data_IF_431199572528
#
_entry.id   IF_431199572528
#
_cell.length_a   1.000
_cell.length_b   1.000
_cell.length_c   1.000
_cell.angle_alpha   90.00
_cell.angle_beta   90.00
_cell.angle_gamma   90.00
#
_symmetry.space_group_name_H-M   'P 1'
#
loop_
_entity.id
_entity.type
_entity.pdbx_description
1 polymer ?
#
# COMPACT_ATOMS: atom_id res chain seq x y z
N UNK A 1 24.31 -5.08 -5.70
CA UNK A 1 23.97 -5.76 -4.21
C UNK A 1 22.81 -4.56 -3.70
N UNK A 2 21.59 -5.38 -3.40
CA UNK A 2 19.66 -5.10 -3.11
C UNK A 2 20.71 -4.37 -2.14
N UNK A 3 20.14 -2.35 -2.37
CA UNK A 3 19.91 -1.82 -1.65
C UNK A 3 18.70 -2.18 -0.29
N UNK A 4 19.13 -2.80 0.73
CA UNK A 4 18.18 -2.56 2.18
C UNK A 4 18.01 -1.28 2.01
N UNK A 5 16.39 -1.48 2.26
CA UNK A 5 15.80 -0.25 2.78
C UNK A 5 15.42 -0.04 4.58
N UNK A 6 15.71 -0.01 5.38
CA UNK A 6 15.41 0.48 6.86
C UNK A 6 13.82 0.83 7.10
N UNK A 7 12.95 -0.01 7.58
CA UNK A 7 11.26 0.07 7.34
C UNK A 7 10.98 -0.03 8.66
N UNK A 8 10.70 0.72 9.00
CA UNK A 8 10.03 0.70 10.72
C UNK A 8 8.46 -0.08 10.30
N UNK A 9 8.96 -1.13 11.13
CA UNK A 9 7.20 -2.10 10.78
C UNK A 9 6.29 -1.63 11.89
N UNK A 10 6.92 -1.03 12.85
CA UNK A 10 5.75 -0.81 13.77
C UNK A 10 5.08 0.48 12.97
N UNK A 11 5.89 1.33 12.76
CA UNK A 11 4.97 2.36 11.76
C UNK A 11 4.25 2.51 10.72
N UNK A 12 4.70 1.90 9.69
CA UNK A 12 4.14 0.85 8.85
C UNK A 12 2.89 -0.01 9.19
N UNK A 13 2.65 -0.41 9.90
CA UNK A 13 1.63 -1.49 10.48
C UNK A 13 0.37 -0.18 10.80
N UNK A 14 0.91 0.67 11.16
CA UNK A 14 0.18 1.33 11.69
C UNK A 14 -0.69 2.48 10.63
N UNK A 15 0.02 3.03 10.08
CA UNK A 15 0.15 3.92 8.61
C UNK A 15 -0.85 2.62 7.66
N UNK A 16 -0.95 1.50 7.68
CA UNK A 16 -1.41 0.35 6.86
C UNK A 16 -3.11 0.95 7.34
N UNK A 17 -3.19 0.47 8.80
CA UNK A 17 -4.67 0.43 9.58
C UNK A 17 -5.23 1.94 9.00
N UNK A 18 -4.78 3.07 9.47
CA UNK A 18 -4.85 4.02 9.60
C UNK A 18 -5.79 4.92 7.53
N UNK A 19 -4.58 4.23 6.59
CA UNK A 19 -4.91 3.87 4.89
C UNK A 19 -6.52 4.43 4.61
N UNK A 20 -7.07 3.64 5.06
CA UNK A 20 -9.07 3.54 4.73
C UNK A 20 -9.57 3.60 5.84
N UNK A 21 -9.32 4.41 7.81
CA UNK A 21 -9.96 3.88 8.49
C UNK A 21 -11.54 4.12 8.68
N UNK A 22 -11.76 5.11 7.74
CA UNK A 22 -13.00 5.73 7.52
C UNK A 22 -14.31 4.42 6.86
N UNK A 23 -13.19 3.58 6.29
CA UNK A 23 -14.04 2.25 5.27
C UNK A 23 -14.11 1.28 6.16
N UNK A 24 -15.25 0.83 6.55
CA UNK A 24 -16.09 -0.21 7.46
C UNK A 24 -15.33 -2.18 7.56
N UNK A 25 -15.16 -1.69 5.72
CA UNK A 25 -14.42 -2.59 4.67
C UNK A 25 -13.59 -3.01 4.98
N UNK A 26 -12.35 -1.60 5.09
CA UNK A 26 -11.20 -2.15 5.11
C UNK A 26 -11.09 -2.52 6.63
N UNK A 27 -11.58 -1.92 7.90
CA UNK A 27 -11.37 -2.21 9.20
C UNK A 27 -11.50 -3.93 9.54
N UNK A 28 -12.23 -4.44 8.78
CA UNK A 28 -12.57 -6.14 8.47
C UNK A 28 -11.72 -6.49 8.30
N UNK A 29 -10.72 -6.11 6.98
CA UNK A 29 -9.90 -7.02 6.51
C UNK A 29 -8.62 -7.33 7.09
N UNK A 30 -7.63 -8.50 6.94
CA UNK A 30 -6.76 -8.80 7.64
C UNK A 30 -5.16 -7.79 7.21
N UNK A 31 -4.26 -7.94 7.59
CA UNK A 31 -3.21 -7.01 7.23
C UNK A 31 -2.85 -7.63 6.42
N UNK A 32 -2.78 -8.42 6.14
CA UNK A 32 -2.49 -9.19 4.45
C UNK A 32 -3.05 -8.74 3.62
N UNK A 33 -4.53 -8.78 3.52
CA UNK A 33 -5.29 -8.27 2.52
C UNK A 33 -5.27 -6.66 2.28
N UNK A 34 -5.21 -5.88 3.42
CA UNK A 34 -4.57 -4.48 2.64
C UNK A 34 -3.40 -4.31 2.39
N UNK A 35 -2.60 -5.00 2.51
CA UNK A 35 -0.87 -5.23 2.19
C UNK A 35 -0.98 -4.98 0.46
N UNK A 36 -1.96 -6.69 -0.43
CA UNK A 36 -2.12 -6.90 -0.98
C UNK A 36 -3.12 -6.05 -1.88
N UNK A 37 -3.79 -4.96 -1.37
CA UNK A 37 -4.71 -3.90 -2.05
C UNK A 37 -3.62 -2.82 -2.25
N UNK A 38 -2.88 -2.31 -1.56
CA UNK A 38 -2.43 -1.27 -1.61
C UNK A 38 -0.75 -1.38 -3.12
N UNK A 39 -0.41 -2.68 -2.54
CA UNK A 39 0.61 -3.03 -3.75
C UNK A 39 -0.15 -2.97 -5.03
N UNK A 40 -1.68 -3.53 -5.19
CA UNK A 40 -1.78 -3.33 -6.68
C UNK A 40 -2.42 -2.17 -6.70
N UNK A 41 -2.82 -1.12 -6.17
CA UNK A 41 -3.06 0.00 -6.33
C UNK A 41 -1.81 0.98 -6.64
N UNK A 42 -0.81 0.52 -6.10
CA UNK A 42 0.77 1.43 -6.58
C UNK A 42 0.79 1.03 -7.81
N UNK A 43 0.85 -0.55 -8.47
CA UNK A 43 1.68 -0.63 -9.59
C UNK A 43 0.38 -0.65 -10.75
N UNK A 44 -1.04 -0.37 -10.10
CA UNK A 44 -1.73 0.38 -11.29
C UNK A 44 -1.46 1.91 -11.77
N UNK A 45 -1.62 2.78 -10.58
CA UNK A 45 -0.86 4.09 -10.42
C UNK A 45 0.66 4.34 -11.02
N UNK A 46 1.18 3.38 -11.18
CA UNK A 46 2.75 3.15 -11.65
C UNK A 46 2.32 3.00 -13.60
N UNK A 47 1.91 1.79 -13.74
CA UNK A 47 1.38 1.41 -15.07
C UNK A 47 0.60 2.81 -15.92
N UNK A 48 -0.22 3.28 -14.80
CA UNK A 48 -0.94 4.86 -15.62
C UNK A 48 -0.13 6.05 -15.65
N UNK A 49 0.62 6.47 -15.02
CA UNK A 49 1.58 7.07 -15.36
C UNK A 49 2.89 6.68 -16.07
N UNK A 50 2.57 5.50 -16.72
CA UNK A 50 3.86 4.88 -17.85
C UNK A 50 3.10 5.09 -19.14
N UNK A 51 1.48 5.34 -19.43
CA UNK A 51 1.20 5.37 -20.39
C UNK A 51 0.23 7.07 -20.66
N UNK A 52 0.70 7.51 -19.58
CA UNK A 52 0.07 9.28 -20.22
C UNK A 52 1.84 10.07 -21.20
N UNK A 53 1.85 9.74 -22.64
CA UNK A 53 2.60 10.42 -23.10
C UNK A 53 2.54 11.75 -23.18
N UNK A 54 3.34 12.87 -22.56
CA UNK A 54 3.47 14.39 -22.94
C UNK A 54 3.12 14.52 -24.37
#
# INVERSE_FOLDING_TARGET
>A
MAKRISVDIEGLREEIERAYSNDKLWCQLSLAQKIRILIQDGLEQAKNQQTKPN
#
